data_IF_426977857196
#
_entry.id   IF_426977857196
#
_cell.length_a   1.000
_cell.length_b   1.000
_cell.length_c   1.000
_cell.angle_alpha   90.00
_cell.angle_beta   90.00
_cell.angle_gamma   90.00
#
_symmetry.space_group_name_H-M   'P 1'
#
loop_
_entity.id
_entity.type
_entity.pdbx_description
1 polymer ?
#
# COMPACT_ATOMS: atom_id res chain seq x y z
N UNK A 1 0.01 22.30 -6.31
CA UNK A 1 0.12 21.16 -6.76
C UNK A 1 0.41 20.11 -6.70
N UNK A 2 0.04 18.96 -5.79
CA UNK A 2 0.11 17.50 -5.50
C UNK A 2 -0.71 16.61 -6.78
N UNK A 3 0.95 16.39 -7.13
CA UNK A 3 0.89 15.07 -8.29
C UNK A 3 1.01 13.87 -7.66
N UNK A 4 0.10 13.41 -7.35
CA UNK A 4 -0.57 12.03 -6.46
C UNK A 4 -0.82 10.78 -7.45
N UNK A 5 -0.79 10.95 -8.42
CA UNK A 5 -1.89 9.78 -9.22
C UNK A 5 -0.75 8.65 -9.36
N UNK A 6 -1.19 7.97 -8.74
CA UNK A 6 -0.84 6.52 -8.57
C UNK A 6 -0.45 5.99 -10.06
N UNK A 7 0.31 5.71 -10.33
CA UNK A 7 0.73 5.46 -12.26
C UNK A 7 0.78 3.99 -11.86
N UNK A 8 -0.17 3.18 -12.41
CA UNK A 8 -0.40 1.61 -12.19
C UNK A 8 1.11 0.59 -13.51
N UNK A 9 0.70 1.54 -14.16
CA UNK A 9 2.04 0.94 -15.49
C UNK A 9 3.40 1.05 -14.76
N UNK A 10 3.75 1.69 -13.92
CA UNK A 10 5.39 2.07 -12.99
C UNK A 10 5.49 0.43 -12.44
N UNK A 11 4.17 0.08 -11.30
CA UNK A 11 4.55 -1.34 -10.46
C UNK A 11 3.83 -2.23 -11.51
N UNK A 12 3.07 -2.13 -12.25
CA UNK A 12 2.73 -3.73 -13.44
C UNK A 12 4.21 -4.18 -14.37
N UNK A 13 4.95 -3.10 -14.49
CA UNK A 13 6.23 -3.51 -15.15
C UNK A 13 7.12 -3.80 -14.46
N UNK A 14 7.09 -3.54 -13.00
CA UNK A 14 7.94 -4.67 -11.82
C UNK A 14 7.65 -5.79 -11.09
N UNK A 15 6.29 -5.90 -11.41
CA UNK A 15 5.87 -6.47 -10.97
C UNK A 15 6.36 -8.21 -10.75
N UNK A 16 7.07 -8.66 -11.66
CA UNK A 16 8.16 -10.23 -11.96
C UNK A 16 9.15 -9.41 -10.58
N UNK A 17 9.89 -8.91 -10.63
CA UNK A 17 10.83 -8.35 -10.12
C UNK A 17 9.83 -8.33 -8.16
N UNK A 18 9.35 -7.69 -8.22
CA UNK A 18 8.58 -7.92 -6.73
C UNK A 18 8.12 -9.25 -6.04
N UNK A 19 7.90 -10.21 -7.14
CA UNK A 19 8.28 -11.63 -6.82
C UNK A 19 8.96 -12.71 -6.69
N UNK A 20 10.20 -12.43 -7.38
CA UNK A 20 11.56 -12.95 -8.09
C UNK A 20 12.21 -11.79 -7.11
N UNK A 21 12.51 -11.03 -6.57
CA UNK A 21 13.13 -10.23 -5.40
C UNK A 21 12.58 -10.53 -4.30
N UNK A 22 11.86 -11.53 -3.69
CA UNK A 22 10.99 -10.69 -2.47
C UNK A 22 11.35 -10.91 -1.14
N UNK A 23 12.63 -11.71 -0.86
CA UNK A 23 13.47 -12.00 -0.30
C UNK A 23 14.77 -11.12 0.30
N UNK A 24 14.69 -9.99 -1.01
CA UNK A 24 16.00 -8.77 -0.70
C UNK A 24 15.30 -7.46 -1.54
N UNK A 25 14.07 -7.27 -1.29
CA UNK A 25 13.12 -6.36 -2.16
C UNK A 25 13.81 -5.31 -0.59
N UNK A 26 14.20 -3.59 -1.05
CA UNK A 26 14.36 -2.81 -0.12
C UNK A 26 12.90 -2.40 0.63
N UNK A 27 13.14 -1.80 1.99
CA UNK A 27 11.69 -1.32 2.19
C UNK A 27 10.90 -0.83 1.96
N UNK A 28 11.39 -0.06 0.65
CA UNK A 28 10.67 1.11 0.14
C UNK A 28 9.43 -0.12 -1.26
N UNK A 29 10.19 -0.99 -1.02
CA UNK A 29 10.02 -1.82 -2.35
C UNK A 29 8.89 -2.90 -1.99
N UNK A 30 9.44 -3.03 -0.63
CA UNK A 30 8.27 -4.22 -0.29
C UNK A 30 6.97 -3.35 0.15
N UNK A 31 7.03 -1.90 0.51
CA UNK A 31 6.09 -0.56 0.74
C UNK A 31 5.28 -0.90 -0.62
N UNK A 32 5.97 -0.45 -1.73
CA UNK A 32 4.93 -0.36 -3.38
C UNK A 32 4.60 -1.77 -3.25
N UNK A 33 5.33 -2.83 -3.11
CA UNK A 33 4.98 -4.26 -3.70
C UNK A 33 3.32 -4.54 -2.88
N UNK A 34 3.29 -4.13 -1.76
CA UNK A 34 2.21 -4.46 -0.70
C UNK A 34 1.05 -3.67 -0.62
N UNK A 35 1.32 -2.29 -1.43
CA UNK A 35 0.11 -1.91 -2.08
C UNK A 35 -0.31 -2.28 -3.46
N UNK A 36 0.42 -2.67 -4.35
CA UNK A 36 0.50 -2.95 -5.73
C UNK A 36 -0.56 -4.66 -5.32
N UNK A 37 -0.03 -5.42 -4.66
CA UNK A 37 -0.82 -6.61 -4.52
C UNK A 37 -2.42 -6.86 -4.18
N UNK A 38 -2.25 -6.03 -3.17
CA UNK A 38 -3.68 -5.48 -2.25
C UNK A 38 -4.80 -5.39 -3.32
N UNK A 39 -4.49 -3.94 -3.68
CA UNK A 39 -5.22 -3.72 -5.24
C UNK A 39 -5.11 -4.50 -6.19
N UNK A 40 -4.18 -5.21 -6.18
CA UNK A 40 -4.15 -6.46 -7.86
C UNK A 40 -5.25 -7.35 -7.28
N UNK A 41 -5.28 -7.89 -6.25
CA UNK A 41 -6.84 -8.20 -5.60
C UNK A 41 -7.94 -8.22 -5.52
N UNK A 42 -8.25 -7.09 -5.80
CA UNK A 42 -9.69 -6.30 -5.77
C UNK A 42 -10.05 -6.14 -7.63
N UNK A 43 -9.38 -6.85 -8.65
CA UNK A 43 -9.09 -6.83 -10.08
C UNK A 43 -9.76 -8.26 -10.29
N UNK A 44 -10.82 -8.43 -11.18
CA UNK A 44 -11.63 -9.73 -11.63
C UNK A 44 -10.32 -10.79 -12.02
N UNK A 45 -10.61 -11.97 -12.59
CA UNK A 45 -9.38 -12.64 -13.08
C UNK A 45 -9.33 -12.22 -14.79
N UNK A 46 -10.16 -12.41 -15.27
CA UNK A 46 -10.06 -11.64 -16.41
C UNK A 46 -9.39 -10.14 -16.63
N UNK A 47 -9.37 -9.05 -16.01
CA UNK A 47 -9.05 -8.12 -15.49
C UNK A 47 -7.67 -8.21 -15.27
N UNK A 48 -7.36 -9.00 -14.48
CA UNK A 48 -5.58 -9.59 -14.24
C UNK A 48 -5.37 -10.22 -15.64
N UNK A 49 -5.84 -11.14 -15.88
CA UNK A 49 -5.44 -11.79 -17.02
C UNK A 49 -4.72 -10.69 -18.14
N UNK A 50 -5.70 -9.99 -18.37
CA UNK A 50 -5.21 -8.86 -19.55
C UNK A 50 -3.61 -8.14 -19.16
N UNK A 51 -4.08 -8.13 -17.84
CA UNK A 51 -1.84 -7.27 -17.66
C UNK A 51 -0.68 -8.30 -17.29
N UNK A 52 -1.54 -9.76 -16.73
CA UNK A 52 -0.61 -10.56 -16.91
C UNK A 52 -0.09 -10.87 -18.59
N UNK A 53 -0.71 -10.95 -19.67
CA UNK A 53 -0.23 -10.79 -20.52
C UNK A 53 0.50 -9.81 -20.93
N UNK A 54 -0.19 -8.48 -20.89
CA UNK A 54 1.24 -7.17 -21.51
C UNK A 54 2.57 -6.75 -20.46
N UNK A 55 2.19 -7.32 -19.68
CA UNK A 55 2.89 -7.07 -18.23
C UNK A 55 3.86 -7.83 -18.08
N UNK A 56 3.43 -9.05 -17.38
CA UNK A 56 4.01 -10.12 -16.88
C UNK A 56 5.00 -11.16 -17.65
N UNK A 57 3.84 -11.32 -18.37
CA UNK A 57 4.86 -12.35 -19.55
C UNK A 57 5.56 -12.17 -20.17
N UNK A 58 6.04 -10.29 -20.43
CA UNK A 58 6.79 -10.10 -21.29
C UNK A 58 8.41 -10.78 -21.05
N UNK A 59 9.33 -11.18 -22.05
CA UNK A 59 10.79 -11.05 -21.84
C UNK A 59 11.74 -10.48 -22.18
N UNK A 60 11.29 -8.98 -22.33
CA UNK A 60 12.02 -8.19 -22.22
C UNK A 60 12.22 -7.06 -21.10
N UNK A 61 13.73 -7.46 -20.53
CA UNK A 61 14.09 -6.79 -19.47
C UNK A 61 14.57 -5.43 -20.24
N UNK A 62 14.18 -4.88 -18.84
CA UNK A 62 14.48 -3.07 -18.94
C UNK A 62 15.57 -2.21 -18.08
N UNK A 63 15.34 -2.52 -16.98
CA UNK A 63 16.25 -1.55 -15.80
C UNK A 63 16.85 -2.12 -15.36
N UNK A 64 18.26 -2.63 -15.38
CA UNK A 64 19.35 -3.37 -14.35
C UNK A 64 19.67 -2.23 -12.89
N UNK A 65 19.37 -2.79 -11.90
CA UNK A 65 19.66 -2.47 -10.61
C UNK A 65 21.11 -2.49 -10.14
N UNK A 66 22.15 -2.30 -9.94
CA UNK A 66 23.63 -2.93 -9.79
C UNK A 66 23.83 -2.99 -9.02
N UNK A 67 23.28 -2.61 -7.58
CA UNK A 67 23.66 -3.07 -6.38
C UNK A 67 22.83 -4.17 -5.93
N UNK A 68 21.51 -4.66 -6.60
CA UNK A 68 20.85 -5.44 -6.53
C UNK A 68 21.39 -7.00 -7.46
N UNK A 69 22.07 -6.82 -8.16
CA UNK A 69 22.62 -7.40 -9.21
C UNK A 69 21.24 -7.82 -9.98
N UNK A 70 20.21 -7.38 -10.05
CA UNK A 70 18.84 -7.91 -10.99
C UNK A 70 18.01 -6.76 -11.39
N UNK A 71 17.58 -7.44 -12.96
CA UNK A 71 16.77 -6.81 -13.56
C UNK A 71 15.45 -6.07 -12.55
N UNK A 72 14.84 -4.93 -12.58
CA UNK A 72 13.54 -4.27 -11.96
C UNK A 72 12.68 -4.20 -12.52
N UNK A 73 12.51 -4.32 -13.60
CA UNK A 73 11.58 -3.59 -14.82
C UNK A 73 11.30 -4.81 -16.04
N UNK A 74 10.14 -4.52 -16.82
CA UNK A 74 9.97 -5.13 -18.40
C UNK A 74 9.65 -3.72 -18.81
N UNK A 75 9.88 -4.33 -20.27
CA UNK A 75 9.22 -4.02 -21.39
C UNK A 75 7.98 -4.50 -21.62
N UNK A 76 6.58 -3.78 -21.82
CA UNK A 76 5.51 -4.42 -21.87
C UNK A 76 5.15 -5.12 -23.35
N UNK A 77 4.43 -5.50 -23.53
CA UNK A 77 3.85 -6.58 -25.00
C UNK A 77 3.03 -5.52 -25.45
N UNK A 78 3.44 -4.95 -27.15
CA UNK A 78 2.38 -3.97 -27.67
C UNK A 78 1.58 -4.22 -27.81
N UNK A 79 0.53 -2.98 -27.30
CA UNK A 79 -0.76 -3.31 -27.62
C UNK A 79 -1.51 -4.24 -28.73
N UNK A 80 -0.67 -3.74 -30.12
CA UNK A 80 -1.04 -4.30 -31.65
C UNK A 80 -0.97 -5.91 -31.22
N UNK A 81 -0.03 -6.61 -30.60
CA UNK A 81 0.53 -8.16 -30.32
C UNK A 81 -0.36 -8.49 -29.49
N UNK A 82 -0.76 -8.12 -28.36
CA UNK A 82 -2.00 -8.42 -27.67
C UNK A 82 -3.71 -8.13 -27.96
N UNK A 83 -3.18 -7.43 -29.22
CA UNK A 83 -5.46 -7.18 -29.58
C UNK A 83 -5.34 -8.54 -30.57
N UNK A 84 -4.11 -8.53 -31.49
CA UNK A 84 -3.91 -9.59 -32.22
C UNK A 84 -4.84 -10.94 -31.44
N UNK A 85 -3.76 -11.25 -30.32
CA UNK A 85 -4.22 -12.72 -29.62
C UNK A 85 -4.82 -12.77 -29.46
N UNK A 86 -6.43 -11.50 -28.73
CA UNK A 86 -7.30 -11.41 -28.27
C UNK A 86 -8.47 -11.38 -29.34
N UNK A 87 -8.10 -11.52 -30.77
CA UNK A 87 -8.78 -11.21 -31.65
C UNK A 87 -9.92 -9.93 -31.75
N UNK A 88 -9.24 -8.87 -31.24
CA UNK A 88 -10.17 -7.71 -30.95
C UNK A 88 -9.02 -6.30 -31.48
N UNK A 89 -9.69 -5.29 -31.92
CA UNK A 89 -9.04 -4.13 -32.77
C UNK A 89 -7.79 -3.55 -31.77
N UNK A 90 -6.76 -2.98 -32.03
CA UNK A 90 -5.93 -2.62 -31.10
C UNK A 90 -6.52 -1.62 -30.11
N UNK A 91 -7.36 -0.53 -30.42
CA UNK A 91 -8.36 0.68 -30.39
C UNK A 91 -9.32 -0.01 -28.85
N UNK A 92 -9.45 -0.91 -29.16
CA UNK A 92 -10.62 -1.70 -28.03
C UNK A 92 -9.86 -2.20 -27.33
N UNK A 93 -8.89 -3.05 -27.60
CA UNK A 93 -7.76 -3.37 -26.43
C UNK A 93 -7.45 -2.49 -25.50
N UNK A 94 -6.97 -1.43 -26.11
CA UNK A 94 -6.45 0.02 -25.67
C UNK A 94 -7.07 0.58 -24.73
N UNK A 95 -8.51 0.54 -24.81
CA UNK A 95 -9.50 1.30 -24.08
C UNK A 95 -9.70 0.27 -22.99
N UNK A 96 -9.82 -0.81 -23.02
CA UNK A 96 -9.91 -2.05 -22.04
C UNK A 96 -8.88 -1.90 -21.23
N UNK A 97 -8.14 -2.02 -21.64
CA UNK A 97 -6.26 -1.98 -21.00
C UNK A 97 -6.57 -0.90 -19.79
N UNK A 98 -6.99 0.82 -20.32
CA UNK A 98 -6.80 1.90 -19.68
C UNK A 98 -7.84 1.92 -18.83
N UNK A 99 -9.04 0.78 -19.02
CA UNK A 99 -10.34 0.85 -17.96
C UNK A 99 -9.60 -0.02 -17.07
N UNK A 100 -9.49 -0.62 -17.20
CA UNK A 100 -8.42 -1.87 -16.22
C UNK A 100 -7.16 -1.15 -15.69
N UNK A 101 -6.34 -0.70 -15.86
CA UNK A 101 -5.10 0.50 -15.06
C UNK A 101 -6.08 1.26 -14.49
N UNK A 102 -7.12 2.01 -14.69
CA UNK A 102 -7.75 3.05 -14.16
C UNK A 102 -8.46 2.36 -12.79
N UNK A 103 -9.10 1.14 -12.98
CA UNK A 103 -9.76 0.61 -11.77
C UNK A 103 -8.58 0.46 -10.99
N UNK A 104 -7.28 -0.52 -11.41
CA UNK A 104 -6.24 -0.71 -10.43
C UNK A 104 -5.47 0.76 -9.78
N UNK A 105 -5.13 1.46 -10.52
CA UNK A 105 -4.84 3.11 -10.00
C UNK A 105 -6.07 3.55 -8.93
N UNK A 106 -6.92 3.26 -8.80
CA UNK A 106 -8.00 3.66 -7.66
C UNK A 106 -7.60 2.86 -6.93
N UNK A 107 -8.10 1.65 -6.73
CA UNK A 107 -7.69 0.81 -5.46
C UNK A 107 -5.82 0.67 -5.09
N UNK A 108 -5.21 1.14 -5.87
CA UNK A 108 -4.08 1.37 -5.14
C UNK A 108 -4.13 2.60 -4.72
N UNK A 109 -4.57 3.57 -4.90
CA UNK A 109 -4.40 4.93 -4.01
C UNK A 109 -5.19 4.83 -2.93
N UNK A 110 -6.50 4.02 -2.97
CA UNK A 110 -6.93 3.60 -1.33
C UNK A 110 -6.19 2.17 -0.67
N UNK A 111 -5.55 1.65 -1.33
CA UNK A 111 -4.46 1.11 -0.61
C UNK A 111 -3.48 1.22 0.49
N UNK A 112 -3.07 2.43 -0.76
CA UNK A 112 -1.62 3.64 -0.06
C UNK A 112 -1.94 4.07 0.67
N UNK A 113 -3.55 5.06 0.97
CA UNK A 113 -3.85 5.21 1.90
C UNK A 113 -4.13 4.55 3.49
N UNK A 114 -4.53 3.21 3.25
CA UNK A 114 -5.02 1.96 4.04
C UNK A 114 -3.69 1.65 4.80
N UNK A 115 -2.15 1.64 3.68
CA UNK A 115 -0.89 1.24 4.04
C UNK A 115 -0.12 2.58 5.28
N UNK A 116 -0.71 3.93 4.74
CA UNK A 116 -0.42 5.06 5.38
C UNK A 116 -0.98 5.39 6.78
N UNK A 117 -2.71 5.18 6.76
CA UNK A 117 -2.86 5.48 8.15
C UNK A 117 -2.58 4.16 8.86
N UNK A 118 -2.03 2.66 8.69
CA UNK A 118 -1.66 1.85 8.98
C UNK A 118 -0.27 2.36 9.80
N UNK A 119 0.89 2.75 9.11
CA UNK A 119 1.78 3.17 9.56
C UNK A 119 2.28 4.76 9.82
N UNK A 120 1.33 5.28 9.80
CA UNK A 120 1.42 6.91 10.55
C UNK A 120 1.67 6.47 12.30
N UNK A 121 2.69 7.05 12.56
CA UNK A 121 2.91 7.38 13.83
C UNK A 121 2.15 8.19 14.65
N UNK A 122 0.92 7.90 15.47
CA UNK A 122 0.30 8.60 16.13
C UNK A 122 0.59 9.19 17.89
N UNK A 123 -0.02 10.00 18.39
CA UNK A 123 -0.21 9.99 19.33
C UNK A 123 -2.05 10.57 20.02
N UNK A 124 -2.16 9.76 20.77
CA UNK A 124 -3.50 9.89 21.48
C UNK A 124 -3.67 11.46 22.33
N UNK A 125 -4.24 12.24 22.02
CA UNK A 125 -4.52 13.32 22.91
C UNK A 125 -6.36 13.55 23.36
N UNK A 126 -6.26 13.99 24.40
CA UNK A 126 -7.62 14.46 24.91
C UNK A 126 -7.99 15.66 25.52
N UNK A 127 -8.77 16.61 25.24
CA UNK A 127 -8.43 17.98 25.26
C UNK A 127 -7.02 18.96 25.31
N UNK A 128 -7.15 19.97 25.54
CA UNK A 128 -5.92 20.38 25.17
C UNK A 128 -4.42 20.32 26.08
N UNK A 129 -3.66 19.15 25.43
CA UNK A 129 -2.40 19.53 25.96
C UNK A 129 -2.08 18.66 26.65
N UNK A 130 -3.11 17.68 26.70
CA UNK A 130 -3.16 16.00 27.21
C UNK A 130 -2.56 15.09 26.35
N UNK A 131 -1.77 13.92 26.35
CA UNK A 131 -1.48 12.68 26.04
C UNK A 131 -1.93 11.76 26.91
N UNK A 132 -1.89 10.44 25.88
CA UNK A 132 -1.55 8.70 26.31
C UNK A 132 -0.35 8.72 26.97
N UNK A 133 0.40 8.41 27.60
CA UNK A 133 1.20 7.75 28.14
C UNK A 133 2.00 6.43 28.19
N UNK A 134 0.64 5.88 28.72
CA UNK A 134 0.89 4.44 29.16
C UNK A 134 -0.21 3.77 30.02
N UNK A 135 -0.37 2.66 29.71
CA UNK A 135 -1.55 2.21 30.76
C UNK A 135 -1.00 1.65 32.30
N UNK A 136 -2.00 1.78 33.00
CA UNK A 136 -1.35 0.92 34.61
C UNK A 136 -1.84 -0.32 34.56
N UNK A 137 -0.99 -1.31 34.84
CA UNK A 137 -1.10 -2.57 35.19
C UNK A 137 -0.92 -2.31 36.80
N UNK A 138 -2.29 -2.62 37.09
CA UNK A 138 -2.59 -3.29 38.44
C UNK A 138 -3.44 -3.98 38.97
N UNK A 139 -2.96 -5.30 39.69
CA UNK A 139 -3.75 -6.74 39.94
C UNK A 139 -5.06 -6.03 40.16
N UNK A 140 -5.79 -5.60 41.10
CA UNK A 140 -6.33 -5.65 41.94
C UNK A 140 -7.16 -3.81 41.62
N UNK A 141 -7.10 -3.21 40.19
CA UNK A 141 -8.30 -2.36 39.47
C UNK A 141 -8.77 -2.87 38.88
N UNK A 142 -10.62 -2.52 38.98
CA UNK A 142 -11.89 -2.87 38.55
C UNK A 142 -11.84 -2.09 37.19
N UNK A 143 -11.11 -1.27 37.02
CA UNK A 143 -11.00 -0.08 35.58
C UNK A 143 -9.93 -0.03 34.93
N UNK A 144 -9.71 -0.04 33.90
CA UNK A 144 -9.20 -0.28 33.53
C UNK A 144 -8.38 1.64 33.42
N UNK A 145 -7.18 1.93 33.65
CA UNK A 145 -6.26 3.23 34.05
C UNK A 145 -5.21 3.05 33.37
N UNK A 146 -4.91 4.42 33.18
CA UNK A 146 -4.09 4.92 32.16
C UNK A 146 -3.24 6.33 32.15
N UNK A 147 -2.19 6.31 32.15
CA UNK A 147 -1.19 7.85 32.84
C UNK A 147 -1.73 8.58 31.57
N UNK A 148 -1.89 9.73 31.87
CA UNK A 148 -1.85 11.03 30.97
C UNK A 148 -0.92 11.56 31.21
N UNK A 149 -0.07 12.53 30.17
CA UNK A 149 0.95 12.89 30.51
C UNK A 149 1.10 14.09 29.48
N UNK A 150 2.33 15.07 29.31
CA UNK A 150 2.13 15.98 28.10
C UNK A 150 3.39 15.42 27.00
N UNK A 151 3.07 16.33 25.82
CA UNK A 151 3.47 15.86 24.44
C UNK A 151 4.66 15.07 24.45
N UNK A 152 5.48 15.46 25.82
CA UNK A 152 7.01 15.16 25.48
C UNK A 152 6.83 13.77 26.12
N UNK A 153 6.12 13.40 27.00
CA UNK A 153 6.01 12.16 27.78
C UNK A 153 5.19 11.20 26.38
N UNK A 154 4.23 11.85 25.70
CA UNK A 154 3.66 10.95 24.94
C UNK A 154 3.87 9.37 23.90
N UNK A 155 3.13 8.63 24.61
CA UNK A 155 3.44 7.11 23.60
C UNK A 155 3.02 7.54 21.80
N UNK A 156 4.28 7.01 21.42
CA UNK A 156 3.80 7.16 20.51
C UNK A 156 3.26 5.92 19.72
N UNK A 157 2.22 5.60 18.89
CA UNK A 157 1.58 4.37 18.86
C UNK A 157 1.48 4.35 17.11
N UNK A 158 1.25 3.24 16.52
CA UNK A 158 1.10 2.66 14.96
C UNK A 158 -0.04 1.11 15.37
N UNK A 159 -0.63 1.11 13.86
CA UNK A 159 -1.46 0.17 13.29
C UNK A 159 -0.93 -0.81 12.81
N UNK A 160 -1.47 -2.39 12.61
CA UNK A 160 -2.63 -2.71 13.69
C UNK A 160 -1.74 -3.03 14.78
N UNK A 161 -0.62 -2.98 15.41
CA UNK A 161 0.00 -3.00 16.51
C UNK A 161 -0.77 -3.16 17.76
N UNK A 162 -1.02 -1.94 18.03
CA UNK A 162 -1.76 -0.76 18.90
C UNK A 162 -3.38 -0.84 18.57
N UNK A 163 -3.56 -1.69 17.94
CA UNK A 163 -5.06 -1.37 17.93
C UNK A 163 -6.22 -1.70 18.82
N UNK A 164 -6.45 -2.51 19.67
CA UNK A 164 -7.23 -2.39 20.57
C UNK A 164 -7.22 -1.77 21.63
N UNK A 165 -6.03 -1.05 22.08
CA UNK A 165 -5.67 -0.01 23.12
C UNK A 165 -6.37 1.33 22.25
N UNK A 166 -6.13 1.39 20.87
CA UNK A 166 -6.18 2.71 20.12
C UNK A 166 -7.74 2.71 20.41
N UNK A 167 -9.04 1.68 19.69
CA UNK A 167 -10.18 1.69 19.63
C UNK A 167 -10.96 2.15 20.96
N UNK A 168 -10.11 1.44 21.81
CA UNK A 168 -10.68 2.22 23.18
C UNK A 168 -10.72 3.11 24.01
N UNK A 169 -9.42 3.48 23.71
CA UNK A 169 -9.15 5.21 24.38
C UNK A 169 -9.80 5.86 23.04
N UNK A 170 -9.76 6.01 21.83
CA UNK A 170 -10.97 6.58 20.91
C UNK A 170 -12.51 6.71 21.75
N UNK A 171 -12.97 5.28 21.82
CA UNK A 171 -14.00 5.60 22.60
C UNK A 171 -14.39 5.96 24.06
N UNK A 172 -13.54 6.46 24.61
CA UNK A 172 -12.78 7.41 25.70
C UNK A 172 -12.68 8.66 25.28
N UNK A 173 -12.85 9.35 24.24
CA UNK A 173 -13.02 10.68 23.96
C UNK A 173 -11.69 11.18 23.61
N UNK A 174 -10.84 10.13 23.70
CA UNK A 174 -9.49 10.76 22.83
C UNK A 174 -9.25 10.61 21.25
N UNK A 175 -8.11 11.49 20.55
CA UNK A 175 -8.13 11.97 19.01
C UNK A 175 -6.99 11.64 18.82
N UNK A 176 -6.50 11.32 16.86
CA UNK A 176 -5.36 11.19 16.97
C UNK A 176 -5.00 12.08 16.79
N UNK A 177 -3.60 12.59 17.25
CA UNK A 177 -2.85 13.56 16.63
C UNK A 177 -1.57 12.53 15.84
N UNK A 178 -1.49 13.01 14.45
CA UNK A 178 -0.76 12.22 13.73
C UNK A 178 0.90 13.32 14.19
N UNK A 179 2.45 11.86 13.96
CA UNK A 179 3.57 13.04 14.78
C UNK A 179 4.12 13.85 13.14
#
# INVERSE_FOLDING_TARGET
>A
MRYDHVRPSYYLRQWRYYEEAREYLPKRSIEQAKVFFNALKTLTDDERQVLIDKYYKSEKLCNYNYDLGCYTSLIPITDSVIAEQYGISKNDYMKKRASIEAKLGRAMTESQQLVNEKLTEFKLKIGDGFYYVRALKREYLYFDSYVIGSVLDAAVLTLPKDEYLVNKLLGNGFEKEPI
#
